data_IF_367777034835
#
_entry.id   IF_367777034835
#
_cell.length_a   1.000
_cell.length_b   1.000
_cell.length_c   1.000
_cell.angle_alpha   90.00
_cell.angle_beta   90.00
_cell.angle_gamma   90.00
#
_symmetry.space_group_name_H-M   'P 1'
#
loop_
_entity.id
_entity.type
_entity.pdbx_description
1 polymer ?
#
# COMPACT_ATOMS: atom_id res chain seq x y z
N UNK A 1 3.83 -5.29 -28.79
CA UNK A 1 4.85 -5.53 -27.83
C UNK A 1 4.11 -5.22 -26.36
N UNK A 2 3.24 -4.87 -25.99
CA UNK A 2 2.50 -4.50 -24.69
C UNK A 2 1.24 -5.47 -24.19
N UNK A 3 0.76 -6.20 -24.87
CA UNK A 3 0.30 -7.56 -24.35
C UNK A 3 -1.44 -6.58 -24.03
N UNK A 4 -1.50 -7.59 -22.65
CA UNK A 4 -3.22 -7.02 -21.67
C UNK A 4 -3.30 -5.92 -21.15
N UNK A 5 -1.77 -4.72 -21.33
CA UNK A 5 -1.42 -3.72 -20.83
C UNK A 5 -2.34 -2.48 -21.79
N UNK A 6 -3.39 -1.84 -20.85
CA UNK A 6 -3.99 -0.47 -21.93
C UNK A 6 -4.48 0.37 -20.81
N UNK A 7 -5.17 1.60 -21.32
CA UNK A 7 -5.71 2.55 -19.91
C UNK A 7 -6.86 2.16 -19.19
N UNK A 8 -7.74 0.70 -19.45
CA UNK A 8 -8.59 -0.23 -19.21
C UNK A 8 -8.51 -0.47 -18.02
N UNK A 9 -7.10 -1.03 -17.96
CA UNK A 9 -6.59 -1.74 -16.57
C UNK A 9 -6.92 -0.69 -15.32
N UNK A 10 -6.87 1.04 -14.43
CA UNK A 10 -6.52 1.62 -13.70
C UNK A 10 -7.81 1.78 -13.91
N UNK A 11 -8.68 1.34 -12.62
CA UNK A 11 -9.95 1.51 -12.30
C UNK A 11 -11.09 3.22 -12.09
N UNK A 12 -10.21 3.81 -13.24
CA UNK A 12 -11.28 5.27 -13.12
C UNK A 12 -12.31 5.81 -12.93
N UNK A 13 -13.14 4.52 -12.37
CA UNK A 13 -14.43 4.69 -12.00
C UNK A 13 -14.47 4.43 -10.00
N UNK A 14 -13.55 3.92 -10.11
CA UNK A 14 -13.95 3.76 -8.63
C UNK A 14 -12.88 4.47 -7.48
N UNK A 15 -13.52 5.24 -6.82
CA UNK A 15 -13.75 6.75 -6.24
C UNK A 15 -12.26 6.53 -5.32
N UNK A 16 -12.03 5.47 -4.31
CA UNK A 16 -11.83 4.52 -3.15
C UNK A 16 -10.51 4.25 -3.47
N UNK A 17 -9.81 3.21 -4.75
CA UNK A 17 -9.02 2.75 -5.00
C UNK A 17 -8.00 4.04 -5.59
N UNK A 18 -8.90 5.10 -6.92
CA UNK A 18 -8.19 5.74 -7.34
C UNK A 18 -7.79 7.23 -6.36
N UNK A 19 -8.62 7.40 -5.19
CA UNK A 19 -7.96 8.33 -4.39
C UNK A 19 -6.60 7.53 -3.60
N UNK A 20 -6.64 6.28 -3.01
CA UNK A 20 -5.39 5.66 -2.12
C UNK A 20 -4.05 5.68 -2.69
N UNK A 21 -4.79 5.02 -4.25
CA UNK A 21 -3.31 5.14 -5.19
C UNK A 21 -2.42 6.72 -5.28
N UNK A 22 -3.49 7.80 -5.74
CA UNK A 22 -3.04 9.12 -5.46
C UNK A 22 -2.48 9.46 -4.11
N UNK A 23 -2.89 9.69 -3.10
CA UNK A 23 -1.98 9.68 -2.15
C UNK A 23 -1.24 8.66 -1.83
N UNK A 24 -0.73 7.69 -1.82
CA UNK A 24 0.44 6.66 -2.30
C UNK A 24 1.55 7.13 -3.23
N UNK A 25 1.01 7.58 -4.32
CA UNK A 25 1.43 7.68 -5.06
C UNK A 25 2.46 9.28 -4.85
N UNK A 26 1.91 10.83 -4.41
CA UNK A 26 2.45 11.52 -3.79
C UNK A 26 3.21 11.41 -2.44
N UNK A 27 3.06 10.35 -1.33
CA UNK A 27 4.00 10.38 -0.43
C UNK A 27 5.13 9.56 -1.30
N UNK A 28 4.95 8.61 -2.04
CA UNK A 28 6.00 8.31 -2.35
C UNK A 28 6.91 9.44 -3.26
N UNK A 29 6.50 10.07 -4.10
CA UNK A 29 7.30 10.91 -4.81
C UNK A 29 7.87 12.09 -3.74
N UNK A 30 6.97 12.69 -2.71
CA UNK A 30 7.28 13.38 -1.79
C UNK A 30 8.77 13.20 -0.89
N UNK A 31 8.86 11.36 -0.70
CA UNK A 31 9.88 11.62 0.07
C UNK A 31 10.78 10.99 -0.71
N UNK A 32 11.02 10.71 -1.80
CA UNK A 32 12.06 10.66 -3.28
C UNK A 32 12.20 12.36 -3.20
N UNK A 33 11.50 13.00 -3.42
CA UNK A 33 12.05 14.66 -3.55
C UNK A 33 12.89 14.84 -1.93
N UNK A 34 12.31 14.52 -0.82
CA UNK A 34 12.78 15.13 0.33
C UNK A 34 14.37 14.55 0.31
N UNK A 35 14.45 13.19 -0.04
CA UNK A 35 15.63 12.40 -0.10
C UNK A 35 16.63 12.82 -1.20
N UNK A 36 16.38 13.33 -2.15
CA UNK A 36 16.96 14.42 -2.80
C UNK A 36 17.75 16.03 -2.41
N UNK A 37 16.39 16.25 -1.98
CA UNK A 37 17.07 17.82 -1.53
C UNK A 37 17.67 17.90 -0.49
N UNK A 38 17.25 16.88 0.25
CA UNK A 38 18.33 16.57 1.56
C UNK A 38 19.82 16.17 0.99
N UNK A 39 19.75 15.35 0.02
CA UNK A 39 21.68 14.76 -0.17
C UNK A 39 21.33 13.53 0.50
N UNK A 40 20.92 12.97 0.92
CA UNK A 40 20.82 11.44 1.63
C UNK A 40 20.76 10.28 0.90
N UNK A 41 20.84 10.43 -0.48
CA UNK A 41 20.81 9.73 -1.72
C UNK A 41 21.99 8.38 -1.63
N UNK A 42 23.27 9.03 -1.28
CA UNK A 42 24.70 8.15 -1.51
C UNK A 42 24.88 7.61 0.08
N UNK A 43 24.02 8.43 1.31
CA UNK A 43 24.08 7.62 2.44
C UNK A 43 23.28 6.72 2.59
N UNK A 44 22.14 6.66 2.03
CA UNK A 44 21.18 5.28 2.12
C UNK A 44 21.73 4.56 1.32
N UNK A 45 22.36 4.55 -0.02
CA UNK A 45 22.64 3.83 -0.78
C UNK A 45 23.60 2.76 -0.20
N UNK A 46 25.10 3.43 0.79
CA UNK A 46 26.01 2.41 1.28
C UNK A 46 25.47 2.07 2.46
N UNK A 47 24.93 2.76 3.01
CA UNK A 47 24.40 2.26 4.86
C UNK A 47 23.34 1.46 4.77
N UNK A 48 22.53 1.46 4.04
CA UNK A 48 21.65 0.83 4.33
C UNK A 48 20.51 -0.19 2.94
N UNK A 49 20.62 0.54 2.20
CA UNK A 49 20.23 -0.55 0.93
C UNK A 49 21.62 -1.41 0.31
N UNK A 50 22.45 -1.50 0.13
CA UNK A 50 23.53 -2.50 0.22
C UNK A 50 24.00 -3.08 1.27
N UNK A 51 23.46 -2.95 2.74
CA UNK A 51 24.04 -3.46 3.67
C UNK A 51 23.95 -4.55 3.82
N UNK A 52 25.04 -5.30 4.55
CA UNK A 52 25.14 -6.98 5.08
C UNK A 52 25.10 -7.21 6.68
N UNK A 53 25.08 -6.25 7.23
CA UNK A 53 24.88 -5.89 8.91
C UNK A 53 22.92 -6.50 9.18
N UNK A 54 23.06 -7.59 9.66
CA UNK A 54 21.68 -8.28 10.56
C UNK A 54 21.08 -7.43 11.22
N UNK A 55 22.16 -6.46 12.13
CA UNK A 55 20.98 -5.57 12.86
C UNK A 55 20.29 -4.17 12.12
N UNK A 56 21.10 -3.95 10.82
CA UNK A 56 20.24 -2.70 9.83
C UNK A 56 19.66 -3.44 8.69
N UNK A 57 19.53 -4.45 8.23
CA UNK A 57 18.57 -5.72 7.96
C UNK A 57 17.41 -5.96 8.84
N UNK A 58 17.57 -5.90 9.82
CA UNK A 58 16.23 -6.25 10.82
C UNK A 58 15.60 -4.81 11.23
N UNK A 59 15.94 -4.23 11.32
CA UNK A 59 15.61 -2.79 11.34
C UNK A 59 14.67 -2.60 9.96
N UNK A 60 15.26 -2.64 8.67
CA UNK A 60 14.50 -2.46 7.97
C UNK A 60 12.98 -3.45 7.01
N UNK A 61 13.40 -4.56 7.98
CA UNK A 61 12.48 -5.42 7.61
C UNK A 61 11.41 -5.48 8.98
N UNK A 62 11.50 -4.88 10.43
CA UNK A 62 10.29 -4.56 11.13
C UNK A 62 9.80 -3.45 10.29
N UNK A 63 10.61 -2.19 10.34
CA UNK A 63 10.38 -1.33 9.11
C UNK A 63 8.93 -1.36 8.08
N UNK A 64 9.15 -2.11 7.27
CA UNK A 64 8.86 -2.56 6.68
C UNK A 64 7.29 -3.44 6.91
N UNK A 65 7.50 -4.39 7.89
CA UNK A 65 6.05 -4.95 8.61
C UNK A 65 5.49 -3.98 9.51
N UNK A 66 5.64 -3.48 10.00
CA UNK A 66 5.32 -1.88 10.52
C UNK A 66 4.38 -0.95 9.43
N UNK A 67 5.02 -0.18 8.63
CA UNK A 67 3.97 -0.30 6.91
C UNK A 67 3.31 -0.98 6.65
N UNK A 68 3.28 -2.27 6.58
CA UNK A 68 2.67 -3.24 6.18
C UNK A 68 1.73 -3.63 6.65
N UNK A 69 1.56 -3.33 8.27
CA UNK A 69 0.45 -3.73 9.54
C UNK A 69 -0.41 -2.51 9.16
N UNK A 70 0.15 -1.00 9.00
CA UNK A 70 -1.75 0.13 8.91
C UNK A 70 -1.65 -0.29 7.69
N UNK A 71 -1.06 -0.72 6.62
CA UNK A 71 -2.02 -1.73 5.43
C UNK A 71 -3.06 -2.58 5.87
N UNK A 72 -2.52 -3.66 6.07
CA UNK A 72 -3.51 -4.86 6.31
C UNK A 72 -4.63 -3.90 7.31
N UNK A 73 -3.99 -3.06 8.48
CA UNK A 73 -4.87 -3.12 9.39
C UNK A 73 -6.30 -1.85 8.91
N UNK A 74 -5.97 -1.15 7.67
CA UNK A 74 -7.16 -0.67 6.99
C UNK A 74 -7.80 -1.16 6.30
N UNK A 75 -7.48 -2.18 5.74
CA UNK A 75 -8.29 -3.33 5.00
C UNK A 75 -9.10 -3.73 5.85
N UNK A 76 -8.76 -4.57 7.11
CA UNK A 76 -9.23 -4.85 8.26
C UNK A 76 -10.78 -4.19 8.80
N UNK A 77 -10.19 -2.62 8.96
CA UNK A 77 -11.53 -1.53 9.20
C UNK A 77 -11.80 -1.55 8.33
N UNK A 78 -12.42 -1.64 6.82
CA UNK A 78 -12.87 -1.72 5.85
C UNK A 78 -13.93 -2.77 5.76
N UNK A 79 -12.88 -4.25 6.24
CA UNK A 79 -14.34 -4.87 5.96
C UNK A 79 -15.32 -5.23 7.31
N UNK A 80 -14.98 -4.71 8.16
CA UNK A 80 -15.81 -4.46 9.30
C UNK A 80 -16.40 -3.55 9.26
N UNK A 81 -16.30 -2.46 8.81
CA UNK A 81 -17.04 -1.53 8.52
C UNK A 81 -18.32 -2.03 7.71
N UNK A 82 -17.69 -2.53 6.56
CA UNK A 82 -18.73 -2.93 5.85
C UNK A 82 -19.74 -3.48 5.87
N UNK A 83 -19.12 -4.91 6.94
CA UNK A 83 -20.18 -5.86 7.50
C UNK A 83 -20.99 -5.44 8.51
N UNK A 84 -20.57 -4.25 9.35
CA UNK A 84 -21.32 -3.44 9.77
C UNK A 84 -22.49 -2.54 9.50
N UNK A 85 -22.38 -1.78 8.21
CA UNK A 85 -23.44 -0.66 7.60
C UNK A 85 -24.14 -1.91 6.54
N UNK A 86 -23.48 -2.86 5.99
CA UNK A 86 -24.51 -3.85 5.59
C UNK A 86 -25.48 -4.48 5.97
N UNK A 87 -25.68 -4.59 7.24
CA UNK A 87 -26.66 -5.32 8.04
C UNK A 87 -27.63 -4.40 7.80
N UNK A 88 -27.97 -3.38 7.47
CA UNK A 88 -29.04 -2.67 7.27
C UNK A 88 -29.15 -1.60 5.83
N UNK A 89 -28.33 -2.43 5.18
CA UNK A 89 -27.95 -1.52 3.76
C UNK A 89 -27.37 -2.36 2.54
N UNK A 90 -26.85 -1.73 1.31
CA UNK A 90 -25.94 -2.70 0.64
C UNK A 90 -24.74 -2.12 0.84
N UNK A 91 -24.30 -1.51 1.81
CA UNK A 91 -22.80 -1.19 2.53
C UNK A 91 -22.44 -0.03 1.05
N UNK A 92 -20.75 -0.11 1.12
CA UNK A 92 -20.67 1.21 0.77
C UNK A 92 -19.22 0.07 -0.61
N UNK A 93 -19.06 -1.11 -0.30
CA UNK A 93 -17.84 -1.68 -1.29
C UNK A 93 -18.67 -2.84 -1.92
N UNK A 94 -18.76 -2.79 -2.89
CA UNK A 94 -19.21 -4.16 -4.30
C UNK A 94 -18.94 -5.09 -3.56
N UNK A 95 -19.04 -6.47 -3.98
CA UNK A 95 -19.24 -7.46 -3.68
C UNK A 95 -17.10 -8.13 -3.77
N UNK A 96 -17.22 -7.78 -5.50
CA UNK A 96 -16.04 -7.85 -6.14
C UNK A 96 -14.81 -6.79 -5.28
N UNK A 97 -14.71 -5.69 -4.46
CA UNK A 97 -13.92 -4.85 -4.17
C UNK A 97 -13.71 -5.64 -2.94
N UNK A 98 -14.78 -6.13 -2.12
CA UNK A 98 -14.41 -6.64 -1.10
C UNK A 98 -13.81 -7.70 -1.17
N UNK A 99 -13.94 -8.74 -1.87
CA UNK A 99 -13.41 -9.88 -2.12
C UNK A 99 -11.32 -9.73 -2.41
N UNK A 100 -11.29 -8.63 -3.25
CA UNK A 100 -9.51 -8.22 -3.49
C UNK A 100 -9.18 -8.01 -2.27
N UNK A 101 -10.24 -6.83 -1.40
CA UNK A 101 -9.60 -6.38 -0.76
C UNK A 101 -9.16 -7.94 0.77
N UNK A 102 -9.89 -8.67 1.34
CA UNK A 102 -10.02 -9.32 1.80
C UNK A 102 -8.94 -10.90 1.52
N UNK A 103 -8.66 -10.71 0.15
CA UNK A 103 -7.52 -11.71 -0.18
C UNK A 103 -6.19 -11.44 0.05
N UNK A 104 -6.41 -9.99 -0.37
CA UNK A 104 -5.25 -9.17 -0.24
C UNK A 104 -4.79 -8.60 1.29
N UNK A 105 -5.66 -8.83 2.02
CA UNK A 105 -5.41 -8.57 3.49
C UNK A 105 -4.84 -10.07 4.05
N UNK A 106 -5.51 -10.73 3.56
CA UNK A 106 -4.76 -12.33 4.35
C UNK A 106 -3.24 -12.59 3.48
N UNK A 107 -2.79 -12.15 2.42
CA UNK A 107 -1.65 -11.97 1.65
C UNK A 107 -0.72 -11.03 2.27
N UNK A 108 -1.23 -10.23 2.84
CA UNK A 108 -0.06 -9.13 3.41
C UNK A 108 -0.12 -9.23 5.08
N UNK A 109 -0.75 -10.20 5.84
CA UNK A 109 -0.71 -10.28 7.23
C UNK A 109 0.01 -11.31 7.62
N UNK A 110 0.24 -12.08 6.42
CA UNK A 110 1.38 -13.56 6.80
C UNK A 110 2.59 -13.30 5.91
#
# INVERSE_FOLDING_TARGET
>A
MLGKLGWSVIPFDQPIPLFVGAVVLVVILGVIAWVIVAGHFPYLWREWITSVDHKRIGVMYTLLAMVMLLRGFSDAIMMRAQQAIAYHSNGYLPPEHFNQIFSAHGTIMI
#
